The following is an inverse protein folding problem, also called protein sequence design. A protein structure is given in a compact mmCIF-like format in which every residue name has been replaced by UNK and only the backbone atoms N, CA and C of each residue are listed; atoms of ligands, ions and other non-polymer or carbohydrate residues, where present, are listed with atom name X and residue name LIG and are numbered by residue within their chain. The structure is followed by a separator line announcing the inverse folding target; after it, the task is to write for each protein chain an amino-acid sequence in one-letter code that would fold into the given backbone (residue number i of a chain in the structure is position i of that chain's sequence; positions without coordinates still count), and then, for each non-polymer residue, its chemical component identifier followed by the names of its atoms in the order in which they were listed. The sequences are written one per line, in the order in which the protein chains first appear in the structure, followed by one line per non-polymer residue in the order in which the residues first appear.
data_IF_678150906046
#
_entry.id   IF_678150906046
#
_cell.length_a   1.000
_cell.length_b   1.000
_cell.length_c   1.000
_cell.angle_alpha   90.00
_cell.angle_beta   90.00
_cell.angle_gamma   90.00
#
_symmetry.space_group_name_H-M   'P 1'
#
loop_
_entity.id
_entity.type
_entity.pdbx_description
1 polymer ?
#
# COMPACT_ATOMS: atom_id res chain seq x y z
N UNK A 1 -3.59 -13.61 -7.06
CA UNK A 1 -3.11 -13.23 -8.60
C UNK A 1 -1.84 -11.65 -8.47
N UNK A 2 -1.27 -11.67 -9.37
CA UNK A 2 -0.93 -10.16 -9.51
C UNK A 2 -0.99 -9.98 -11.17
N UNK A 3 -0.72 -8.25 -11.53
CA UNK A 3 -0.74 -8.41 -12.69
C UNK A 3 0.46 -7.12 -12.75
N UNK A 4 1.45 -7.02 -13.77
CA UNK A 4 2.34 -6.14 -13.85
C UNK A 4 2.08 -4.96 -14.64
N UNK A 5 2.55 -3.68 -14.48
CA UNK A 5 2.64 -2.10 -15.12
C UNK A 5 2.49 -2.76 -16.80
N UNK A 6 3.15 -3.45 -16.62
CA UNK A 6 3.10 -4.28 -18.41
C UNK A 6 2.12 -4.95 -18.88
N UNK A 7 1.94 -5.22 -17.79
CA UNK A 7 0.09 -6.41 -18.47
C UNK A 7 0.68 -7.66 -17.69
N UNK A 8 1.60 -8.38 -17.63
CA UNK A 8 1.94 -9.65 -17.43
C UNK A 8 1.45 -10.35 -15.85
N UNK A 9 0.49 -11.48 -15.79
CA UNK A 9 -0.18 -11.83 -15.33
C UNK A 9 0.15 -13.09 -14.97
N UNK A 10 0.22 -13.56 -13.30
CA UNK A 10 1.18 -14.57 -12.67
C UNK A 10 0.25 -14.51 -11.08
N UNK A 11 0.53 -15.99 -10.83
CA UNK A 11 0.46 -16.46 -9.55
C UNK A 11 1.34 -16.69 -8.23
N UNK A 12 1.46 -15.86 -6.96
CA UNK A 12 2.22 -15.94 -6.27
C UNK A 12 2.21 -16.32 -5.03
N UNK A 13 1.70 -17.25 -4.53
CA UNK A 13 1.01 -17.51 -3.12
C UNK A 13 1.96 -17.46 -2.12
N UNK A 14 2.66 -16.63 -2.14
CA UNK A 14 3.67 -16.17 -0.93
C UNK A 14 3.17 -14.81 0.31
N UNK A 15 3.40 -16.09 1.62
CA UNK A 15 2.63 -15.36 2.59
C UNK A 15 3.67 -14.08 3.35
N UNK A 16 5.04 -14.22 2.70
CA UNK A 16 5.90 -12.94 3.20
C UNK A 16 5.33 -11.53 3.11
N UNK A 17 6.41 -10.87 3.65
CA UNK A 17 6.24 -9.75 3.39
C UNK A 17 7.00 -9.05 1.98
N UNK A 18 6.89 -8.48 1.20
CA UNK A 18 7.46 -8.46 -0.07
C UNK A 18 6.98 -7.08 -0.66
N UNK A 19 8.14 -6.45 -1.39
CA UNK A 19 8.08 -5.23 -1.92
C UNK A 19 6.96 -5.44 -3.64
N UNK A 20 5.89 -4.76 -3.74
CA UNK A 20 5.16 -4.89 -4.44
C UNK A 20 5.31 -3.58 -5.94
N UNK A 21 5.99 -2.94 -4.99
CA UNK A 21 6.44 -1.50 -6.39
C UNK A 21 7.75 -0.49 -5.47
N UNK A 22 8.83 -0.26 -5.66
CA UNK A 22 10.01 0.57 -5.53
C UNK A 22 10.54 1.26 -6.71
N UNK A 23 10.86 2.55 -6.58
CA UNK A 23 12.09 3.32 -7.38
C UNK A 23 14.06 2.57 -6.83
N UNK A 24 14.02 1.86 -7.67
CA UNK A 24 15.06 1.12 -7.88
C UNK A 24 16.55 1.85 -7.69
N UNK A 25 16.55 3.02 -8.29
CA UNK A 25 17.75 3.50 -9.44
C UNK A 25 18.00 5.11 -8.63
N UNK A 26 17.35 5.59 -7.91
CA UNK A 26 17.34 6.80 -7.32
C UNK A 26 18.35 6.70 -5.91
N UNK A 27 19.08 7.39 -5.53
CA UNK A 27 20.45 7.23 -4.26
C UNK A 27 19.18 7.77 -3.48
N UNK A 28 17.74 8.33 -3.12
CA UNK A 28 17.34 8.75 -2.31
C UNK A 28 15.94 7.76 -2.62
N UNK A 29 15.42 6.95 -1.60
CA UNK A 29 14.49 6.00 -2.14
C UNK A 29 13.03 6.65 -2.12
N UNK A 30 12.77 7.21 -2.87
CA UNK A 30 11.55 8.37 -3.51
C UNK A 30 10.21 7.57 -3.17
N UNK A 31 10.09 6.40 -3.11
CA UNK A 31 9.28 5.65 -2.85
C UNK A 31 9.22 4.19 -2.99
N UNK A 32 8.53 3.48 -2.03
CA UNK A 32 8.52 2.09 -1.60
C UNK A 32 7.52 1.17 -1.01
N UNK A 33 6.84 0.88 -1.36
CA UNK A 33 5.51 0.27 -1.20
C UNK A 33 5.59 -1.42 -1.49
N UNK A 34 5.27 -1.78 0.09
CA UNK A 34 5.60 -3.64 0.23
C UNK A 34 4.24 -3.55 1.13
N UNK A 35 4.05 -5.16 0.43
CA UNK A 35 2.81 -5.48 1.02
C UNK A 35 3.15 -6.87 2.11
N UNK A 36 2.34 -7.22 2.73
CA UNK A 36 2.60 -8.68 3.80
C UNK A 36 0.57 -9.30 3.93
N UNK A 37 1.27 -10.51 2.88
CA UNK A 37 -0.01 -11.70 3.10
C UNK A 37 -0.12 -12.32 4.42
N UNK A 38 -1.71 -12.77 4.37
CA UNK A 38 -1.65 -13.79 5.16
C UNK A 38 -2.61 -14.87 4.74
N UNK A 39 -2.97 -15.85 5.67
CA UNK A 39 -3.68 -16.82 4.88
C UNK A 39 -5.14 -16.95 5.95
N UNK A 40 -6.14 -16.53 5.11
CA UNK A 40 -8.05 -16.26 5.85
C UNK A 40 -8.54 -17.12 5.01
N UNK A 41 -9.41 -18.23 5.28
CA UNK A 41 -10.18 -19.12 4.70
C UNK A 41 -9.69 -19.45 3.32
N UNK A 42 -8.53 -20.18 3.69
CA UNK A 42 -7.38 -20.42 2.16
C UNK A 42 -7.41 -19.74 1.11
N UNK A 43 -7.79 -18.36 1.55
CA UNK A 43 -7.18 -17.47 0.48
C UNK A 43 -6.08 -16.16 0.95
N UNK A 44 -5.08 -16.02 0.20
CA UNK A 44 -4.24 -15.07 -0.14
C UNK A 44 -4.89 -13.70 0.57
N UNK A 45 -4.59 -13.67 1.84
CA UNK A 45 -5.21 -11.57 2.24
C UNK A 45 -3.99 -11.37 2.55
N UNK A 46 -4.37 -9.31 2.15
CA UNK A 46 -3.35 -7.97 2.33
C UNK A 46 -3.56 -7.98 4.06
N UNK A 47 -2.88 -8.36 4.67
CA UNK A 47 -2.95 -7.56 5.96
C UNK A 47 -2.42 -6.50 6.29
N UNK A 48 -1.45 -6.11 5.57
CA UNK A 48 -0.42 -4.86 5.95
C UNK A 48 -0.03 -4.49 4.63
N UNK A 49 -0.20 -3.02 4.26
CA UNK A 49 0.84 -2.27 3.16
C UNK A 49 1.44 -1.79 4.01
N UNK A 50 2.64 -1.35 3.58
CA UNK A 50 3.36 -0.29 4.25
C UNK A 50 3.86 0.24 3.16
N UNK A 51 4.15 2.10 3.06
CA UNK A 51 4.74 2.94 1.94
C UNK A 51 5.45 3.61 2.78
N UNK A 52 6.56 4.13 2.47
CA UNK A 52 7.87 5.01 2.28
C UNK A 52 7.45 5.79 1.09
N UNK A 53 6.82 7.20 1.61
CA UNK A 53 6.54 8.05 0.32
C UNK A 53 7.16 9.00 0.66
N UNK A 54 8.28 10.18 -0.14
CA UNK A 54 9.14 11.07 0.30
C UNK A 54 10.36 11.10 1.71
N UNK A 55 9.85 10.44 2.05
CA UNK A 55 10.53 10.24 3.73
C UNK A 55 9.38 9.74 4.49
N UNK A 56 7.91 9.61 4.50
CA UNK A 56 6.79 9.34 5.41
C UNK A 56 6.61 8.32 5.02
N UNK A 57 6.44 7.65 6.50
CA UNK A 57 6.30 6.18 6.44
C UNK A 57 4.48 6.10 6.91
N UNK A 58 3.91 4.94 5.85
CA UNK A 58 2.43 5.25 5.82
C UNK A 58 2.47 3.89 6.02
N UNK A 59 1.76 3.20 7.20
CA UNK A 59 1.18 1.88 7.34
C UNK A 59 -0.91 1.30 7.32
N UNK A 60 -1.12 0.84 6.61
CA UNK A 60 -2.67 0.67 6.20
C UNK A 60 -2.25 -0.90 6.54
N UNK A 61 -3.71 -1.34 7.52
CA UNK A 61 -4.11 -1.85 8.26
C UNK A 61 -5.79 -1.91 8.15
N UNK A 62 -6.52 -2.92 7.80
CA UNK A 62 -7.87 -3.18 8.17
C UNK A 62 -8.22 -1.99 9.40
N UNK A 63 -9.03 -0.80 8.87
CA UNK A 63 -9.46 0.01 10.08
C UNK A 63 -8.58 0.47 10.50
N UNK A 64 -7.54 0.59 10.46
CA UNK A 64 -6.41 1.32 11.24
C UNK A 64 -5.36 2.22 10.24
N UNK A 65 -5.56 3.62 10.10
CA UNK A 65 -4.02 4.58 9.03
C UNK A 65 -3.12 4.71 10.21
N UNK A 66 -1.60 4.25 10.20
CA UNK A 66 -0.46 5.15 10.86
C UNK A 66 0.44 5.87 9.89
N UNK A 67 0.65 6.64 10.47
CA UNK A 67 1.44 7.91 9.85
C UNK A 67 2.65 8.25 10.71
N UNK A 68 3.79 7.60 10.30
CA UNK A 68 5.13 7.66 10.82
C UNK A 68 4.72 7.24 12.56
N UNK A 69 4.45 5.91 12.68
CA UNK A 69 3.87 5.51 13.92
C UNK A 69 2.93 5.82 15.09
N UNK A 70 2.08 6.91 14.13
CA UNK A 70 1.07 7.72 15.04
C UNK A 70 -0.30 6.99 14.35
N UNK A 71 -1.23 7.01 14.95
CA UNK A 71 -2.14 6.24 14.62
C UNK A 71 -3.31 7.89 13.57
N UNK A 72 -3.64 7.96 12.71
CA UNK A 72 -4.31 9.14 12.29
C UNK A 72 -5.84 8.19 11.75
N UNK A 73 -6.85 9.70 11.77
CA UNK A 73 -7.92 9.60 11.58
C UNK A 73 -8.13 10.02 9.90
N UNK A 74 -9.71 9.47 9.33
CA UNK A 74 -9.49 9.96 7.62
C UNK A 74 -10.32 11.24 7.99
N UNK A 75 -10.47 11.75 6.86
CA UNK A 75 -9.54 11.76 5.56
C UNK A 75 -8.17 12.48 6.79
N UNK A 76 -7.24 12.00 6.08
CA UNK A 76 -5.94 12.46 6.71
C UNK A 76 -4.90 13.57 5.05
N UNK A 77 -4.86 14.40 5.62
CA UNK A 77 -4.09 15.10 4.34
C UNK A 77 -2.47 16.14 5.20
N UNK A 78 -1.48 15.68 4.89
CA UNK A 78 -0.50 16.49 5.33
C UNK A 78 1.33 15.95 4.88
N UNK A 79 2.00 16.84 4.30
CA UNK A 79 3.46 16.01 4.15
C UNK A 79 2.91 15.63 2.65
N UNK A 80 2.30 15.87 2.07
CA UNK A 80 2.46 15.77 0.78
C UNK A 80 1.43 14.17 -0.15
N UNK A 81 0.96 13.89 1.61
CA UNK A 81 0.07 12.45 1.24
C UNK A 81 -1.45 13.38 1.79
N UNK A 82 -2.31 12.54 0.75
CA UNK A 82 -3.85 12.79 1.48
C UNK A 82 -4.44 11.48 1.52
N UNK A 83 -5.10 10.53 2.34
CA UNK A 83 -5.38 9.51 2.30
C UNK A 83 -7.06 9.12 2.72
N UNK A 84 -7.95 8.83 1.66
CA UNK A 84 -9.03 8.69 2.22
C UNK A 84 -9.79 7.57 1.84
N UNK A 85 -10.85 7.32 3.03
CA UNK A 85 -11.55 6.05 2.74
C UNK A 85 -13.09 6.27 2.22
N UNK A 86 -13.32 5.30 1.44
CA UNK A 86 -14.77 5.15 0.99
C UNK A 86 -15.38 4.28 1.49
N UNK A 87 -16.75 3.80 0.79
CA UNK A 87 -16.89 2.20 1.59
C UNK A 87 -16.78 1.37 0.76
N UNK A 88 -15.85 1.45 -0.09
CA UNK A 88 -14.96 0.37 -1.09
C UNK A 88 -13.94 0.37 -1.18
N UNK A 89 -12.77 1.55 -0.40
CA UNK A 89 -11.32 1.39 -0.90
C UNK A 89 -10.72 2.41 0.14
N UNK A 90 -9.76 2.30 1.08
CA UNK A 90 -8.33 3.44 1.31
C UNK A 90 -8.19 3.95 -0.21
N UNK A 91 -7.95 5.02 -0.67
CA UNK A 91 -7.16 5.58 -1.64
C UNK A 91 -5.96 6.38 -0.73
N UNK A 92 -4.83 6.30 -1.68
CA UNK A 92 -3.77 7.06 -1.04
C UNK A 92 -2.98 7.43 -1.88
N UNK A 93 -3.19 8.92 -1.43
CA UNK A 93 -1.96 9.77 -2.78
C UNK A 93 -1.62 10.73 -2.60
N UNK A 94 0.02 10.52 -3.14
CA UNK A 94 0.81 11.34 -3.02
C UNK A 94 1.40 12.29 -4.00
N UNK A 95 2.16 13.83 -3.58
CA UNK A 95 2.56 14.78 -4.28
C UNK A 95 3.28 14.33 -5.53
N UNK A 96 3.98 13.01 -5.57
CA UNK A 96 4.80 13.10 -7.07
C UNK A 96 3.77 11.54 -7.54
N UNK A 97 2.46 12.11 -7.36
CA UNK A 97 1.78 11.43 -8.22
C UNK A 97 1.53 10.01 -8.28
N UNK A 98 2.16 9.15 -7.29
CA UNK A 98 1.41 7.62 -6.82
C UNK A 98 0.35 7.85 -6.08
N UNK A 99 -0.64 6.99 -7.16
CA UNK A 99 -2.25 6.47 -6.55
C UNK A 99 -2.26 5.65 -5.72
N UNK A 100 -2.53 5.02 -4.55
CA UNK A 100 -2.87 3.17 -4.27
C UNK A 100 -4.35 3.26 -3.70
N UNK A 101 -5.12 2.27 -4.28
CA UNK A 101 -6.32 2.17 -4.11
C UNK A 101 -6.10 0.48 -3.06
N UNK A 102 -6.93 0.25 -2.00
CA UNK A 102 -6.79 -1.34 -1.40
C UNK A 102 -7.95 -0.99 -0.94
N UNK A 103 -8.86 -2.27 -1.29
CA UNK A 103 -10.09 -2.90 -0.58
C UNK A 103 -10.29 -3.49 1.08
N UNK A 104 -9.29 -2.85 1.90
CA UNK A 104 -9.04 -3.84 2.99
C UNK A 104 -9.03 -5.44 2.96
N UNK A 105 -9.07 -5.79 2.07
CA UNK A 105 -8.73 -7.55 1.74
C UNK A 105 -7.54 -7.59 1.12
N UNK A 106 -8.32 -7.97 -0.22
CA UNK A 106 -7.65 -9.02 -0.70
C UNK A 106 -6.68 -8.32 -2.16
N UNK A 107 -7.26 -7.28 -2.67
CA UNK A 107 -7.28 -6.23 -3.93
C UNK A 107 -6.45 -5.12 -3.68
N UNK A 108 -5.10 -4.87 -4.43
CA UNK A 108 -4.48 -3.41 -4.24
C UNK A 108 -4.18 -2.97 -5.92
N UNK A 109 -4.47 -1.80 -5.80
CA UNK A 109 -3.96 -1.30 -6.86
C UNK A 109 -2.97 0.25 -6.85
N UNK A 110 -1.95 0.10 -7.86
CA UNK A 110 -1.08 1.25 -7.82
C UNK A 110 -1.00 1.78 -9.25
#
# INVERSE_FOLDING_TARGET
HFKTFDGEIFSFPGLCNYVFASHCTSPYEDFNIQIRRIMVENAPTISRITMKLEGVAAELRKDVIMIDSNRVQLPYSQSGITIEKSSVYVKVVSKMGIVLMWNEDDSILV
#
